data_IF_626875362652
#
_entry.id   IF_626875362652
#
_cell.length_a   1.000
_cell.length_b   1.000
_cell.length_c   1.000
_cell.angle_alpha   90.00
_cell.angle_beta   90.00
_cell.angle_gamma   90.00
#
_symmetry.space_group_name_H-M   'P 1'
#
loop_
_entity.id
_entity.type
_entity.pdbx_description
1 polymer ?
#
# COMPACT_ATOMS: atom_id res chain seq x y z
N UNK A 1 31.09 25.74 -17.16
CA UNK A 1 31.63 25.23 -17.81
C UNK A 1 30.68 23.66 -17.54
N UNK A 2 29.73 23.38 -18.51
CA UNK A 2 29.42 22.11 -18.27
C UNK A 2 30.63 21.00 -18.37
N UNK A 3 30.66 19.97 -17.04
CA UNK A 3 31.86 19.11 -16.87
C UNK A 3 31.25 18.16 -17.87
N UNK A 4 32.35 17.74 -18.83
CA UNK A 4 31.61 16.65 -19.74
C UNK A 4 31.25 15.36 -19.17
N UNK A 5 30.33 14.61 -19.85
CA UNK A 5 30.30 13.20 -19.40
C UNK A 5 31.28 12.06 -19.31
N UNK A 6 31.64 11.57 -18.81
CA UNK A 6 32.38 10.72 -18.51
C UNK A 6 32.42 9.71 -19.75
N UNK A 7 33.67 9.89 -20.51
CA UNK A 7 33.96 8.70 -21.35
C UNK A 7 34.94 7.69 -21.27
N UNK A 8 35.15 6.65 -22.21
CA UNK A 8 36.43 5.79 -21.72
C UNK A 8 37.69 6.84 -22.22
N UNK A 9 38.68 6.40 -21.10
CA UNK A 9 39.56 6.54 -21.42
C UNK A 9 40.36 5.62 -22.51
N UNK A 10 41.15 6.38 -23.97
CA UNK A 10 41.80 5.97 -24.57
C UNK A 10 43.58 5.73 -24.59
N UNK A 11 43.77 4.38 -24.23
CA UNK A 11 45.37 3.84 -23.87
C UNK A 11 46.57 5.17 -24.44
N UNK A 12 47.49 5.64 -23.39
CA UNK A 12 48.17 6.65 -24.13
C UNK A 12 48.25 8.28 -23.00
N UNK A 13 46.92 8.00 -22.00
CA UNK A 13 46.95 8.94 -20.98
C UNK A 13 47.80 8.33 -19.63
N UNK A 14 48.03 9.30 -19.19
CA UNK A 14 48.67 9.01 -17.85
C UNK A 14 48.32 7.91 -16.54
N UNK A 15 47.44 8.11 -16.54
CA UNK A 15 46.32 7.63 -16.33
C UNK A 15 46.58 5.99 -16.30
N UNK A 16 46.13 5.01 -15.87
CA UNK A 16 46.11 3.54 -16.44
C UNK A 16 44.63 3.19 -17.11
N UNK A 17 44.55 3.38 -18.15
CA UNK A 17 43.08 3.88 -19.04
C UNK A 17 42.19 2.56 -18.41
N UNK A 18 43.06 1.28 -18.35
CA UNK A 18 42.33 0.30 -18.39
C UNK A 18 41.71 0.00 -16.39
N UNK A 19 42.58 0.48 -16.14
CA UNK A 19 42.32 0.82 -14.21
C UNK A 19 40.91 1.47 -14.08
N UNK A 20 40.93 2.81 -14.81
CA UNK A 20 39.78 3.55 -14.79
C UNK A 20 38.62 3.19 -15.61
N UNK A 21 38.53 2.89 -16.46
CA UNK A 21 37.30 2.01 -16.92
C UNK A 21 36.75 1.00 -16.52
N UNK A 22 37.88 0.13 -15.75
CA UNK A 22 37.25 -0.95 -14.63
C UNK A 22 36.05 -0.65 -13.68
N UNK A 23 37.10 0.27 -13.37
CA UNK A 23 36.47 0.94 -11.78
C UNK A 23 35.24 1.75 -12.09
N UNK A 24 35.36 2.23 -13.15
CA UNK A 24 33.84 2.64 -13.95
C UNK A 24 33.08 1.56 -14.16
N UNK A 25 33.17 1.13 -14.91
CA UNK A 25 32.36 -0.45 -14.83
C UNK A 25 32.20 -0.97 -13.89
N UNK A 26 32.77 -1.42 -12.63
CA UNK A 26 32.40 -1.75 -11.81
C UNK A 26 30.75 -1.22 -10.44
N UNK A 27 31.67 -0.08 -10.66
CA UNK A 27 30.81 1.17 -9.94
C UNK A 27 29.01 0.79 -10.94
N UNK A 28 29.27 1.11 -11.81
CA UNK A 28 27.94 0.87 -12.57
C UNK A 28 27.10 -0.99 -12.10
N UNK A 29 27.97 -1.66 -12.48
CA UNK A 29 27.16 -3.15 -12.79
C UNK A 29 27.52 -3.93 -11.04
N UNK A 30 27.72 -3.28 -9.85
CA UNK A 30 28.21 -3.73 -8.88
C UNK A 30 29.30 -4.68 -8.52
N UNK A 31 30.53 -4.58 -9.26
CA UNK A 31 31.09 -5.19 -9.85
C UNK A 31 31.43 -6.41 -10.67
N UNK A 32 29.69 -6.69 -10.74
CA UNK A 32 29.68 -8.23 -11.74
C UNK A 32 29.99 -7.64 -13.45
N UNK A 33 29.91 -8.90 -14.49
CA UNK A 33 30.19 -8.36 -15.35
C UNK A 33 28.97 -7.53 -16.36
N UNK A 34 28.95 -7.11 -17.30
CA UNK A 34 27.72 -6.87 -17.52
C UNK A 34 26.65 -7.66 -18.54
N UNK A 35 27.30 -8.75 -18.98
CA UNK A 35 26.37 -9.65 -19.46
C UNK A 35 25.73 -10.82 -17.88
N UNK A 36 25.89 -10.02 -16.87
CA UNK A 36 25.07 -11.20 -15.54
C UNK A 36 24.48 -9.78 -14.62
N UNK A 37 24.75 -8.34 -15.08
CA UNK A 37 24.40 -7.32 -13.82
C UNK A 37 23.70 -6.27 -15.15
N UNK A 38 22.97 -6.11 -14.57
CA UNK A 38 21.37 -4.82 -14.80
C UNK A 38 22.86 -3.71 -14.53
N UNK A 39 23.09 -2.70 -15.22
CA UNK A 39 23.40 -1.27 -14.31
C UNK A 39 22.41 -0.61 -13.14
N UNK A 40 22.86 0.10 -12.45
CA UNK A 40 22.40 1.12 -11.77
C UNK A 40 21.08 1.61 -12.11
N UNK A 41 21.50 2.27 -13.69
CA UNK A 41 20.72 3.55 -13.86
C UNK A 41 19.03 2.52 -13.91
N UNK A 42 19.32 1.61 -14.62
CA UNK A 42 17.96 0.14 -15.08
C UNK A 42 17.22 0.04 -14.07
N UNK A 43 18.47 -0.26 -12.67
CA UNK A 43 17.60 -0.48 -11.49
C UNK A 43 16.65 0.67 -11.18
N UNK A 44 17.69 1.55 -11.03
CA UNK A 44 16.79 2.98 -10.21
C UNK A 44 15.93 3.95 -11.33
N UNK A 45 15.94 3.45 -12.71
CA UNK A 45 14.93 3.91 -13.75
C UNK A 45 13.63 3.93 -12.82
N UNK A 46 13.01 3.03 -12.41
CA UNK A 46 11.19 2.57 -12.15
C UNK A 46 11.53 3.27 -10.55
N UNK A 47 12.83 3.35 -9.70
CA UNK A 47 12.59 3.92 -8.17
C UNK A 47 11.83 4.94 -7.95
N UNK A 48 10.55 4.92 -6.73
CA UNK A 48 10.07 5.78 -6.27
C UNK A 48 9.91 5.67 -4.50
N UNK A 49 10.01 6.87 -3.76
CA UNK A 49 9.80 6.42 -2.29
C UNK A 49 8.68 7.50 -1.89
N UNK A 50 7.50 7.17 -1.14
CA UNK A 50 6.74 8.23 -0.08
C UNK A 50 6.03 8.52 -1.15
N UNK A 51 5.90 8.00 -2.36
CA UNK A 51 4.59 8.80 -3.36
C UNK A 51 2.97 8.06 -2.71
N UNK A 52 2.07 9.25 -3.15
CA UNK A 52 0.73 8.80 -2.61
C UNK A 52 0.20 9.73 -3.50
N UNK A 53 -0.84 9.98 -4.35
CA UNK A 53 -2.32 10.43 -5.20
C UNK A 53 -3.37 10.77 -3.50
N UNK A 54 -3.60 12.10 -3.65
CA UNK A 54 -4.81 12.27 -2.71
C UNK A 54 -5.63 13.59 -3.62
N UNK A 55 -7.04 13.21 -3.30
CA UNK A 55 -8.09 14.09 -4.09
C UNK A 55 -8.05 15.50 -3.52
N UNK A 56 -8.23 16.61 -4.03
CA UNK A 56 -8.49 17.97 -3.37
C UNK A 56 -9.67 18.36 -4.05
N UNK A 57 -10.22 19.01 -3.50
CA UNK A 57 -11.84 19.65 -4.21
C UNK A 57 -11.56 20.36 -5.23
N UNK A 58 -12.67 20.24 -6.25
CA UNK A 58 -12.26 21.35 -7.70
C UNK A 58 -11.66 20.35 -8.75
N UNK A 59 -11.27 18.78 -8.58
CA UNK A 59 -11.13 17.86 -9.71
C UNK A 59 -9.41 18.18 -9.90
N UNK A 60 -9.07 18.26 -8.11
CA UNK A 60 -7.49 18.46 -8.52
C UNK A 60 -6.62 17.12 -7.63
N UNK A 61 -5.72 16.89 -8.04
CA UNK A 61 -4.86 15.74 -7.44
C UNK A 61 -3.75 16.64 -6.66
N UNK A 62 -2.84 16.05 -5.39
CA UNK A 62 -1.68 16.07 -5.00
C UNK A 62 -1.04 14.92 -4.76
N UNK A 63 0.21 15.33 -4.95
CA UNK A 63 1.49 14.25 -3.95
C UNK A 63 1.84 15.31 -3.33
N UNK A 64 0.94 14.51 -1.68
CA UNK A 64 1.27 15.27 -0.22
C UNK A 64 2.61 15.32 -0.27
N UNK A 65 3.54 16.29 0.40
CA UNK A 65 4.44 16.38 1.08
C UNK A 65 4.75 16.05 2.46
N UNK A 66 5.83 15.38 3.26
CA UNK A 66 6.05 15.34 4.49
C UNK A 66 7.55 15.58 4.51
N UNK A 67 7.66 15.94 5.70
CA UNK A 67 9.08 16.54 5.75
C UNK A 67 10.29 15.02 6.39
N UNK A 68 9.34 14.12 6.84
CA UNK A 68 9.76 12.62 7.23
C UNK A 68 9.89 11.75 6.41
N UNK A 69 9.09 12.06 5.34
CA UNK A 69 9.23 11.10 4.06
C UNK A 69 9.02 12.12 2.96
N UNK A 70 9.57 12.89 2.29
CA UNK A 70 9.49 13.34 0.93
C UNK A 70 9.06 12.63 0.01
N UNK A 71 8.12 12.76 -0.62
CA UNK A 71 8.24 12.01 -2.36
C UNK A 71 9.46 11.93 -2.91
N UNK A 72 9.91 11.08 -3.50
CA UNK A 72 11.15 11.14 -4.26
C UNK A 72 10.67 10.18 -5.24
N UNK A 73 11.24 10.37 -6.39
CA UNK A 73 11.38 9.52 -7.44
C UNK A 73 12.19 9.23 -8.44
N UNK A 74 12.74 8.40 -9.82
CA UNK A 74 13.85 8.78 -10.64
C UNK A 74 12.95 8.75 -11.55
N UNK A 75 13.17 10.07 -12.55
CA UNK A 75 12.38 10.38 -13.83
C UNK A 75 13.40 10.08 -15.41
N UNK A 76 13.78 9.20 -16.08
CA UNK A 76 14.58 8.93 -17.23
C UNK A 76 15.85 9.08 -16.41
N UNK A 77 16.52 8.43 -15.33
CA UNK A 77 17.61 8.64 -14.61
C UNK A 77 18.09 9.77 -13.64
N UNK A 78 17.03 10.64 -13.47
CA UNK A 78 17.25 11.67 -12.80
C UNK A 78 16.27 11.63 -11.09
N UNK A 79 17.43 11.71 -10.12
CA UNK A 79 16.43 11.57 -9.05
C UNK A 79 15.70 12.86 -8.48
N UNK A 80 14.74 13.26 -8.25
CA UNK A 80 13.98 13.93 -8.10
C UNK A 80 12.73 14.00 -6.63
N UNK A 81 13.19 15.21 -5.57
CA UNK A 81 12.55 14.89 -4.48
C UNK A 81 11.85 16.28 -4.24
N UNK A 82 10.29 15.97 -4.00
CA UNK A 82 9.13 17.20 -3.75
C UNK A 82 9.84 17.73 -1.83
N UNK A 83 10.03 19.04 -1.79
CA UNK A 83 10.25 19.80 -0.77
C UNK A 83 8.95 20.67 -0.46
N UNK A 84 7.85 20.66 -1.12
CA UNK A 84 6.76 21.22 -0.60
C UNK A 84 5.73 19.97 -1.59
N UNK A 85 4.04 20.41 -1.04
CA UNK A 85 2.84 20.02 -2.20
C UNK A 85 3.16 19.66 -3.61
N UNK A 86 3.24 18.64 -4.07
CA UNK A 86 2.82 19.07 -5.98
C UNK A 86 1.78 18.57 -6.37
N UNK A 87 1.22 19.73 -6.82
CA UNK A 87 -0.16 20.11 -7.33
C UNK A 87 -0.55 19.84 -8.68
N UNK A 88 -1.27 19.12 -9.00
CA UNK A 88 -2.12 18.70 -10.70
C UNK A 88 -2.48 20.67 -10.52
N UNK A 89 -2.12 21.24 -11.58
CA UNK A 89 -2.89 22.38 -11.65
C UNK A 89 -4.54 22.52 -12.02
N UNK A 90 -5.01 23.24 -12.33
CA UNK A 90 -6.52 23.44 -12.41
C UNK A 90 -6.95 22.86 -13.57
N UNK A 91 -8.17 22.82 -13.92
CA UNK A 91 -9.02 22.24 -15.18
C UNK A 91 -7.72 21.40 -15.92
N UNK A 92 -7.81 20.25 -15.92
CA UNK A 92 -6.75 19.03 -16.39
C UNK A 92 -8.21 18.14 -17.20
N UNK A 93 -8.83 17.60 -16.30
CA UNK A 93 -10.01 17.07 -16.48
C UNK A 93 -11.17 17.22 -17.99
N UNK A 94 -10.85 16.94 -18.43
CA UNK A 94 -12.49 17.25 -19.51
C UNK A 94 -13.14 16.30 -20.35
N UNK A 95 -13.90 16.16 -21.29
CA UNK A 95 -14.26 15.20 -22.33
C UNK A 95 -15.64 14.38 -21.00
N UNK A 96 -15.90 12.90 -22.15
CA UNK A 96 -16.82 12.35 -21.30
C UNK A 96 -15.94 11.06 -19.80
N UNK A 97 -16.95 10.21 -19.50
CA UNK A 97 -16.20 9.79 -18.33
C UNK A 97 -15.32 8.85 -19.18
N UNK A 98 -14.13 8.54 -18.14
CA UNK A 98 -12.57 7.83 -19.07
C UNK A 98 -11.75 7.65 -17.59
N UNK A 99 -10.86 6.80 -17.49
CA UNK A 99 -9.85 6.92 -16.70
C UNK A 99 -8.70 7.75 -17.49
N UNK A 100 -8.07 8.27 -16.48
CA UNK A 100 -6.77 9.01 -16.35
C UNK A 100 -5.84 8.98 -15.57
N UNK A 101 -4.73 8.74 -16.48
CA UNK A 101 -3.46 8.43 -16.02
C UNK A 101 -2.41 9.08 -15.50
N UNK A 102 -2.10 9.47 -14.01
CA UNK A 102 -1.76 10.60 -13.34
C UNK A 102 -0.08 10.42 -14.05
N UNK A 103 0.60 11.37 -14.23
CA UNK A 103 2.20 11.85 -14.49
C UNK A 103 3.22 12.36 -13.41
N UNK A 104 4.42 11.99 -12.86
CA UNK A 104 5.10 13.15 -12.52
C UNK A 104 6.01 13.60 -13.94
N UNK A 105 6.04 14.92 -14.07
CA UNK A 105 7.14 15.15 -14.95
C UNK A 105 8.21 16.32 -14.58
N UNK A 106 9.33 15.94 -14.81
CA UNK A 106 10.38 16.43 -14.91
C UNK A 106 11.04 17.77 -15.89
N UNK A 107 11.47 18.63 -15.08
CA UNK A 107 11.60 19.87 -16.02
C UNK A 107 13.47 20.11 -16.01
N UNK A 108 14.01 20.50 -17.06
CA UNK A 108 15.42 20.51 -17.04
C UNK A 108 15.82 21.78 -16.05
N UNK A 109 17.08 21.28 -14.82
CA UNK A 109 17.48 22.50 -14.24
C UNK A 109 16.64 22.03 -12.76
N UNK A 110 15.41 21.15 -12.74
CA UNK A 110 14.63 21.33 -11.24
C UNK A 110 15.36 20.02 -10.73
N UNK A 111 15.53 19.62 -9.46
CA UNK A 111 15.40 19.27 -8.27
C UNK A 111 14.15 18.12 -8.08
N UNK A 112 12.52 18.69 -8.48
CA UNK A 112 11.35 18.33 -7.84
C UNK A 112 10.51 17.88 -9.14
N UNK A 113 9.48 17.99 -9.58
CA UNK A 113 9.01 17.26 -10.50
C UNK A 113 7.08 17.95 -10.52
N UNK A 114 6.40 17.89 -11.64
CA UNK A 114 5.56 18.55 -11.32
C UNK A 114 4.36 17.61 -11.80
N UNK A 115 3.14 17.60 -11.81
CA UNK A 115 2.34 16.53 -12.42
C UNK A 115 1.16 17.07 -13.74
N UNK A 116 1.24 16.24 -14.29
CA UNK A 116 0.38 16.10 -15.45
C UNK A 116 -0.34 15.05 -15.46
N UNK A 117 -1.73 14.78 -16.45
CA UNK A 117 -2.07 14.04 -16.84
C UNK A 117 -2.77 13.77 -18.31
N UNK A 118 -3.34 11.85 -18.87
CA UNK A 118 -3.52 11.88 -19.76
C UNK A 118 -4.32 10.76 -19.99
N UNK A 119 -5.44 10.72 -20.90
CA UNK A 119 -6.24 9.73 -21.33
C UNK A 119 -5.42 8.43 -21.34
N UNK A 120 -4.51 8.47 -22.10
CA UNK A 120 -2.95 7.10 -22.68
C UNK A 120 -2.21 7.25 -21.25
N UNK A 121 -1.97 6.13 -21.25
CA UNK A 121 -0.94 5.40 -20.45
C UNK A 121 0.53 5.40 -20.69
N UNK A 122 0.74 6.17 -21.82
CA UNK A 122 2.36 6.19 -22.50
C UNK A 122 3.00 7.36 -21.83
N UNK A 123 4.17 6.49 -21.14
CA UNK A 123 4.75 7.60 -21.29
C UNK A 123 5.55 8.12 -21.61
N UNK A 124 5.62 9.53 -21.92
CA UNK A 124 6.66 10.55 -22.47
C UNK A 124 7.96 10.68 -22.13
N UNK A 125 9.10 11.54 -22.85
CA UNK A 125 10.49 11.56 -22.43
C UNK A 125 10.51 12.31 -21.28
N UNK A 126 11.01 12.39 -20.41
CA UNK A 126 11.16 13.23 -18.72
C UNK A 126 9.62 12.99 -18.46
N UNK A 127 9.03 12.46 -18.17
CA UNK A 127 7.79 11.35 -17.83
C UNK A 127 7.61 10.18 -17.00
N UNK A 128 7.02 10.26 -16.17
CA UNK A 128 6.60 9.07 -15.06
C UNK A 128 5.48 8.84 -14.62
N UNK A 129 4.56 7.61 -15.06
CA UNK A 129 3.24 7.43 -14.51
C UNK A 129 3.05 7.05 -13.17
N UNK A 130 2.54 7.57 -12.13
CA UNK A 130 2.61 7.78 -10.63
C UNK A 130 1.26 6.62 -10.49
N UNK A 131 0.25 6.60 -11.02
CA UNK A 131 -1.42 6.42 -10.80
C UNK A 131 -2.45 6.78 -11.54
N UNK A 132 -3.22 6.47 -11.66
CA UNK A 132 -4.48 6.92 -12.48
C UNK A 132 -6.28 7.18 -11.65
N UNK A 133 -6.64 7.74 -12.18
CA UNK A 133 -8.00 8.03 -11.42
C UNK A 133 -9.00 8.09 -12.40
N UNK A 134 -10.37 8.20 -12.02
CA UNK A 134 -12.01 7.54 -12.69
C UNK A 134 -11.95 9.20 -12.95
N UNK A 135 -12.44 10.03 -14.05
CA UNK A 135 -13.52 11.09 -14.72
C UNK A 135 -14.42 10.48 -14.86
N UNK A 136 -15.97 11.22 -14.35
CA UNK A 136 -16.71 10.56 -14.33
C UNK A 136 -18.13 11.60 -15.61
N UNK A 137 -16.85 12.54 -16.40
CA UNK A 137 -17.65 13.41 -17.05
C UNK A 137 -18.16 15.04 -16.06
N UNK A 138 -17.61 15.12 -15.18
CA UNK A 138 -18.19 16.16 -14.34
C UNK A 138 -16.79 16.13 -12.94
N UNK A 139 -16.69 15.08 -12.51
CA UNK A 139 -16.00 15.01 -11.54
C UNK A 139 -14.87 13.62 -11.11
N UNK A 140 -13.59 14.16 -10.67
CA UNK A 140 -12.84 12.47 -10.08
C UNK A 140 -13.84 12.44 -9.73
N UNK A 141 -14.01 10.74 -9.45
CA UNK A 141 -13.96 9.85 -8.63
C UNK A 141 -13.45 8.59 -7.48
N UNK A 142 -12.83 8.56 -8.42
CA UNK A 142 -11.42 7.53 -7.64
C UNK A 142 -9.98 7.90 -7.94
N UNK A 143 -9.11 7.95 -7.13
CA UNK A 143 -7.68 8.13 -7.59
C UNK A 143 -6.62 6.91 -6.58
N UNK A 144 -5.89 6.55 -7.67
CA UNK A 144 -5.51 5.13 -7.10
C UNK A 144 -3.66 5.31 -7.63
N UNK A 145 -3.05 5.34 -6.48
CA UNK A 145 -0.98 5.57 -6.85
C UNK A 145 -0.61 4.53 -6.74
N UNK A 146 0.19 4.42 -7.88
CA UNK A 146 1.23 2.92 -7.98
C UNK A 146 2.38 2.31 -7.40
N UNK A 147 2.94 3.53 -6.63
CA UNK A 147 3.64 3.64 -5.55
C UNK A 147 3.44 3.85 -4.33
N UNK A 148 2.29 4.20 -3.69
CA UNK A 148 1.45 3.68 -2.46
C UNK A 148 1.18 2.29 -2.78
N UNK A 149 1.84 1.40 -1.52
CA UNK A 149 1.58 -0.22 -1.40
C UNK A 149 -0.27 -0.20 -1.84
N UNK A 150 -0.94 -0.48 -2.35
CA UNK A 150 -2.29 -0.26 -2.69
C UNK A 150 -2.25 -1.66 -1.20
N UNK A 151 -2.18 -1.40 -0.22
CA UNK A 151 -2.89 -2.20 0.85
C UNK A 151 -3.50 -2.66 0.66
N UNK A 152 -4.24 -3.50 -0.05
CA UNK A 152 -4.84 -4.76 0.32
C UNK A 152 -4.40 -5.09 1.55
N UNK A 153 -4.95 -5.01 2.76
CA UNK A 153 -4.31 -5.40 4.03
C UNK A 153 -3.10 -6.64 3.55
N UNK A 154 -2.33 -6.27 4.40
CA UNK A 154 -1.13 -6.83 4.15
C UNK A 154 -1.43 -8.34 4.33
N UNK A 155 -1.39 -9.65 3.60
CA UNK A 155 -1.79 -10.88 4.44
C UNK A 155 -1.50 -10.63 5.45
N UNK A 156 -2.51 -11.76 5.84
CA UNK A 156 -2.41 -11.84 7.56
C UNK A 156 -1.48 -12.50 8.30
N UNK A 157 -0.84 -11.81 9.52
CA UNK A 157 0.35 -12.76 10.41
C UNK A 157 0.11 -13.59 10.68
N UNK A 158 -1.17 -13.47 11.02
CA UNK A 158 -1.81 -14.69 12.50
C UNK A 158 -3.56 -15.10 11.44
N UNK A 159 -3.60 -16.58 11.09
CA UNK A 159 -4.60 -16.70 10.79
C UNK A 159 -5.48 -18.45 11.29
N UNK A 160 -6.45 -18.31 12.18
CA UNK A 160 -7.14 -19.18 13.09
C UNK A 160 -7.30 -20.71 12.17
N UNK A 161 -7.61 -19.85 10.80
CA UNK A 161 -8.77 -20.96 9.93
C UNK A 161 -10.37 -20.96 10.71
N UNK A 162 -10.64 -21.02 10.41
CA UNK A 162 -12.65 -21.53 10.69
C UNK A 162 -12.46 -22.58 11.81
N UNK A 163 -13.14 -22.04 12.87
CA UNK A 163 -13.32 -23.10 13.74
C UNK A 163 -15.05 -22.99 14.34
N UNK A 164 -15.22 -24.30 14.62
CA UNK A 164 -16.83 -23.98 15.77
C UNK A 164 -16.48 -23.30 16.55
N UNK A 165 -17.48 -22.35 16.95
CA UNK A 165 -18.53 -21.57 18.33
C UNK A 165 -19.61 -21.90 19.09
N UNK A 166 -19.95 -21.59 19.80
CA UNK A 166 -21.23 -21.90 20.28
C UNK A 166 -21.14 -21.21 21.48
N UNK A 167 -22.74 -20.66 21.88
CA UNK A 167 -23.13 -20.09 23.30
C UNK A 167 -22.21 -20.21 24.51
N UNK A 168 -21.82 -19.14 25.52
CA UNK A 168 -21.35 -19.10 26.65
C UNK A 168 -20.05 -19.67 26.74
N UNK A 169 -19.03 -19.85 25.53
CA UNK A 169 -17.60 -20.97 25.22
C UNK A 169 -16.53 -19.28 25.26
N UNK A 170 -15.71 -19.77 25.87
CA UNK A 170 -14.66 -18.85 25.69
C UNK A 170 -13.38 -19.89 24.82
N UNK A 171 -12.80 -19.20 23.83
CA UNK A 171 -11.40 -19.93 22.78
C UNK A 171 -10.64 -18.96 22.94
N UNK A 172 -9.32 -19.61 22.81
CA UNK A 172 -7.78 -18.99 22.58
C UNK A 172 -7.31 -19.90 22.11
N UNK A 173 -6.30 -18.57 21.26
CA UNK A 173 -5.35 -19.20 20.13
C UNK A 173 -4.30 -18.20 20.58
N UNK A 174 -3.58 -19.09 20.38
CA UNK A 174 -1.58 -19.06 20.52
C UNK A 174 -1.33 -18.16 19.06
N UNK A 175 -1.37 -17.21 18.65
CA UNK A 175 -0.62 -16.57 17.65
C UNK A 175 0.35 -16.28 17.24
N UNK A 176 1.27 -16.47 18.58
CA UNK A 176 2.91 -16.64 18.08
C UNK A 176 3.98 -15.62 17.05
N UNK A 177 3.14 -14.68 17.38
CA UNK A 177 3.27 -13.37 17.16
C UNK A 177 4.95 -12.37 17.22
N UNK A 178 5.12 -12.97 18.71
CA UNK A 178 6.09 -12.58 19.18
C UNK A 178 6.07 -11.50 20.02
N UNK A 179 4.49 -10.44 19.50
CA UNK A 179 4.42 -8.91 20.10
C UNK A 179 2.87 -9.12 19.61
N UNK A 180 2.71 -8.24 20.86
CA UNK A 180 1.17 -7.42 21.07
C UNK A 180 0.79 -7.46 19.47
N UNK A 181 -0.66 -8.47 18.98
CA UNK A 181 -0.59 -7.51 17.58
C UNK A 181 -1.72 -6.05 17.69
N UNK A 182 -1.17 -5.65 16.56
CA UNK A 182 -2.21 -4.21 16.48
C UNK A 182 -3.04 -4.09 15.74
N UNK A 183 -3.66 -5.20 14.79
CA UNK A 183 -5.31 -4.93 14.15
C UNK A 183 -5.57 -7.03 14.58
N UNK A 184 -6.55 -6.48 14.98
CA UNK A 184 -7.46 -8.39 15.04
C UNK A 184 -8.41 -8.17 14.63
N UNK A 185 -8.85 -8.70 13.93
CA UNK A 185 -10.20 -8.77 13.19
C UNK A 185 -11.01 -10.54 13.39
N UNK A 186 -12.39 -10.67 13.99
CA UNK A 186 -13.17 -12.07 14.40
C UNK A 186 -14.15 -11.74 13.38
N UNK A 187 -13.75 -12.77 12.69
CA UNK A 187 -14.87 -12.63 11.50
C UNK A 187 -15.87 -14.19 12.45
N UNK A 188 -17.33 -14.04 11.75
CA UNK A 188 -18.32 -15.09 11.56
C UNK A 188 -18.90 -15.51 10.84
N UNK A 189 -18.84 -16.92 10.20
CA UNK A 189 -19.67 -17.43 9.26
C UNK A 189 -20.59 -18.66 9.69
N UNK A 190 -21.82 -18.76 9.11
CA UNK A 190 -22.25 -19.91 9.55
C UNK A 190 -21.78 -21.36 8.96
N UNK A 191 -20.90 -20.89 7.84
CA UNK A 191 -20.26 -22.20 6.99
C UNK A 191 -18.85 -22.33 7.37
N UNK A 192 -18.24 -23.58 8.02
CA UNK A 192 -16.79 -23.87 8.13
C UNK A 192 -16.16 -23.51 7.09
N UNK A 193 -16.30 -23.82 6.25
CA UNK A 193 -15.47 -23.23 4.72
C UNK A 193 -15.32 -21.79 4.36
N UNK A 194 -16.20 -21.14 5.52
CA UNK A 194 -16.14 -19.37 5.35
C UNK A 194 -17.27 -18.96 3.86
N UNK A 195 -17.87 -20.10 3.24
CA UNK A 195 -18.33 -20.16 1.81
C UNK A 195 -19.76 -19.22 1.87
N UNK A 196 -20.23 -19.30 3.04
CA UNK A 196 -21.59 -18.07 3.55
C UNK A 196 -20.89 -16.56 3.36
N UNK A 197 -22.20 -15.65 4.18
CA UNK A 197 -21.83 -14.05 4.18
C UNK A 197 -20.72 -14.04 5.34
N UNK A 198 -19.67 -13.68 5.33
CA UNK A 198 -18.87 -13.08 6.03
C UNK A 198 -19.45 -11.65 6.97
N UNK A 199 -19.58 -11.81 8.39
CA UNK A 199 -19.92 -11.09 9.51
C UNK A 199 -18.87 -10.76 10.52
N UNK A 200 -18.31 -9.36 10.13
CA UNK A 200 -17.20 -8.67 11.35
C UNK A 200 -17.81 -8.86 12.95
N UNK A 201 -17.32 -9.72 14.00
CA UNK A 201 -17.91 -9.63 15.63
C UNK A 201 -17.59 -8.43 16.01
N UNK A 202 -18.62 -7.52 15.99
CA UNK A 202 -17.52 -6.46 17.40
C UNK A 202 -18.25 -7.00 18.78
N UNK A 203 -19.58 -7.39 18.54
CA UNK A 203 -20.30 -7.03 20.02
C UNK A 203 -21.07 -9.21 19.95
N UNK A 204 -21.50 -9.25 21.30
CA UNK A 204 -22.02 -10.66 21.77
C UNK A 204 -22.79 -10.09 22.59
N UNK A 205 -24.23 -10.75 22.67
CA UNK A 205 -25.19 -10.23 23.97
C UNK A 205 -24.54 -11.38 25.19
N UNK A 206 -24.87 -10.96 26.13
CA UNK A 206 -24.54 -11.81 27.52
C UNK A 206 -26.16 -10.81 28.70
N UNK A 207 -26.26 -12.57 29.64
CA UNK A 207 -27.46 -12.63 30.02
C UNK A 207 -27.52 -11.87 31.87
N UNK A 208 -26.76 -10.96 31.97
CA UNK A 208 -26.61 -10.67 33.55
C UNK A 208 -27.02 -9.14 33.78
N UNK A 209 -27.48 -8.30 33.80
CA UNK A 209 -28.64 -8.61 34.66
C UNK A 209 -29.77 -8.31 33.47
N UNK A 210 -29.45 -7.52 32.33
CA UNK A 210 -29.88 -7.25 30.92
C UNK A 210 -29.15 -7.73 29.69
N UNK A 211 -29.95 -7.74 28.34
CA UNK A 211 -29.20 -8.25 27.39
C UNK A 211 -27.90 -7.27 27.29
N UNK A 212 -26.61 -7.25 27.69
CA UNK A 212 -25.70 -6.51 27.58
C UNK A 212 -24.70 -6.51 26.39
N UNK A 213 -24.37 -5.66 25.44
CA UNK A 213 -23.64 -5.85 24.44
C UNK A 213 -21.63 -5.65 25.17
N UNK A 214 -21.12 -6.89 24.61
CA UNK A 214 -20.09 -6.99 25.51
C UNK A 214 -19.26 -7.04 24.11
N UNK A 215 -18.17 -6.36 23.70
CA UNK A 215 -17.10 -7.25 23.11
C UNK A 215 -16.40 -8.35 23.34
N UNK A 216 -16.57 -9.45 22.35
CA UNK A 216 -16.24 -10.69 23.00
C UNK A 216 -14.69 -10.97 22.74
N UNK A 217 -13.77 -10.15 22.12
CA UNK A 217 -12.50 -9.96 21.76
C UNK A 217 -11.61 -9.55 22.80
N UNK A 218 -10.23 -10.31 23.01
CA UNK A 218 -9.54 -9.64 23.92
C UNK A 218 -7.74 -10.29 23.08
N UNK A 219 -6.90 -9.78 23.61
CA UNK A 219 -5.83 -9.89 22.95
C UNK A 219 -4.24 -9.15 23.77
N UNK A 220 -3.06 -10.29 24.02
CA UNK A 220 -2.10 -9.95 24.26
C UNK A 220 -0.36 -10.15 23.87
N UNK A 221 0.59 -10.32 24.31
CA UNK A 221 1.50 -11.13 23.49
C UNK A 221 1.52 -12.07 22.81
N UNK A 222 1.19 -12.90 23.57
CA UNK A 222 0.90 -14.49 23.46
C UNK A 222 -0.43 -15.05 22.89
N UNK A 223 -1.54 -14.30 23.04
CA UNK A 223 -2.87 -15.34 22.63
C UNK A 223 -3.86 -14.01 22.12
N UNK A 224 -4.65 -14.37 21.58
CA UNK A 224 -6.17 -13.76 21.33
C UNK A 224 -7.28 -14.99 21.65
N UNK A 225 -7.68 -14.24 22.78
CA UNK A 225 -9.13 -15.02 23.43
C UNK A 225 -10.37 -14.19 22.85
N UNK A 226 -11.07 -15.17 23.03
CA UNK A 226 -12.77 -14.71 22.75
C UNK A 226 -13.47 -15.32 23.46
N UNK A 227 -14.64 -14.36 23.89
CA UNK A 227 -15.77 -14.93 25.08
C UNK A 227 -16.84 -15.03 24.10
N UNK A 228 -17.56 -15.68 24.02
CA UNK A 228 -19.23 -15.44 23.65
C UNK A 228 -20.07 -15.68 24.51
N UNK A 229 -21.05 -14.64 23.83
CA UNK A 229 -21.91 -14.59 25.12
C UNK A 229 -23.17 -15.37 25.20
N UNK A 230 -23.63 -15.17 26.37
CA UNK A 230 -24.37 -16.28 27.13
C UNK A 230 -26.45 -16.21 26.36
N UNK A 231 -26.56 -15.28 25.71
CA UNK A 231 -27.90 -14.46 25.26
C UNK A 231 -28.51 -16.17 25.11
N UNK A 232 -29.96 -15.51 25.64
CA UNK A 232 -30.78 -16.92 25.23
C UNK A 232 -32.14 -16.47 23.96
N UNK A 233 -31.55 -15.36 23.61
CA UNK A 233 -32.34 -14.64 22.43
C UNK A 233 -31.53 -14.43 21.48
N UNK A 234 -30.60 -15.27 21.31
CA UNK A 234 -29.56 -14.70 20.25
C UNK A 234 -28.26 -14.05 20.45
N UNK A 235 -27.55 -13.68 19.63
CA UNK A 235 -26.42 -12.75 19.77
C UNK A 235 -25.44 -12.95 20.06
N UNK A 236 -25.32 -14.59 20.52
CA UNK A 236 -24.23 -15.10 21.24
C UNK A 236 -23.17 -15.39 20.49
N UNK A 237 -22.70 -15.64 19.49
CA UNK A 237 -21.64 -15.62 18.40
C UNK A 237 -21.78 -14.70 17.60
N UNK A 238 -22.92 -13.77 17.44
CA UNK A 238 -22.63 -13.06 16.46
C UNK A 238 -24.45 -11.69 16.84
N UNK A 239 -24.12 -10.60 16.97
CA UNK A 239 -25.23 -9.56 17.06
C UNK A 239 -24.86 -8.48 16.42
N UNK A 240 -25.24 -8.75 15.10
CA UNK A 240 -25.32 -7.54 14.25
C UNK A 240 -26.47 -7.63 13.37
N UNK A 241 -26.98 -6.42 12.19
CA UNK A 241 -28.15 -6.21 11.49
C UNK A 241 -28.39 -7.19 10.35
N UNK A 242 -27.31 -7.57 9.76
CA UNK A 242 -27.20 -9.14 9.20
C UNK A 242 -27.14 -10.62 9.53
N UNK A 243 -27.00 -10.73 11.16
CA UNK A 243 -26.77 -12.09 11.55
C UNK A 243 -27.29 -12.22 12.95
N UNK A 244 -27.94 -12.81 13.62
CA UNK A 244 -28.38 -13.30 15.06
C UNK A 244 -28.15 -14.73 15.39
N UNK A 245 -27.14 -15.19 15.93
CA UNK A 245 -27.11 -16.95 15.97
C UNK A 245 -26.14 -17.27 17.49
N UNK A 246 -26.42 -18.01 17.69
CA UNK A 246 -26.04 -18.95 18.89
C UNK A 246 -24.98 -20.10 18.93
N UNK A 247 -24.53 -20.15 17.23
CA UNK A 247 -23.28 -20.93 16.91
C UNK A 247 -22.82 -20.77 15.81
N UNK A 248 -21.89 -21.23 15.37
CA UNK A 248 -21.29 -21.56 13.80
C UNK A 248 -19.51 -21.12 13.67
N UNK A 249 -19.57 -20.10 13.15
CA UNK A 249 -17.51 -20.70 12.92
C UNK A 249 -16.91 -19.47 12.86
N UNK A 250 -15.52 -19.34 13.56
CA UNK A 250 -15.29 -18.13 13.94
C UNK A 250 -13.78 -18.10 13.32
N UNK A 251 -13.26 -17.00 12.41
CA UNK A 251 -12.00 -16.74 11.72
C UNK A 251 -11.27 -15.48 12.51
N UNK A 252 -9.96 -15.71 13.01
CA UNK A 252 -9.57 -14.98 13.27
C UNK A 252 -8.02 -13.92 12.02
N UNK A 253 -8.35 -13.16 12.13
CA UNK A 253 -7.06 -12.34 11.15
C UNK A 253 -6.17 -11.48 12.58
N UNK A 254 -5.01 -11.31 12.17
CA UNK A 254 -4.11 -10.55 13.07
C UNK A 254 -2.65 -9.86 12.71
N UNK A 255 -2.48 -8.81 12.35
CA UNK A 255 -1.27 -7.84 12.39
C UNK A 255 -0.35 -7.60 12.87
N UNK A 256 0.61 -7.56 12.74
CA UNK A 256 2.09 -7.14 13.68
C UNK A 256 1.76 -5.67 13.95
#
# INVERSE_FOLDING_TARGET
MTYPLSAEVTAGQPTAAAQYNHLRSDALTLGNAAADSLDLAHFFNRHAEHMALQYLANNRLRVPYSISKPPTLVINGYLLQATANVDLPANQFSGAAATWYVFAVRSPGSTTFTLAVNSSAAEATDQRIIGECVWNGSAVCSTLCYFTPTAALPATDYDSGWFAVATGQTYSKAHGLGQVPRIVQLLWCPNLDGSGSNYPVSVVYTNSPCNTSVSPLYYDGSLIGITCGSGTYGGSTIACSGNFATAGYYRILAWK
#
